data_IF_118755108025
#
_entry.id   IF_118755108025
#
_cell.length_a   1.000
_cell.length_b   1.000
_cell.length_c   1.000
_cell.angle_alpha   90.00
_cell.angle_beta   90.00
_cell.angle_gamma   90.00
#
_symmetry.space_group_name_H-M   'P 1'
#
loop_
_entity.id
_entity.type
_entity.pdbx_description
1 polymer ?
#
# COMPACT_ATOMS: atom_id res chain seq x y z
N UNK A 1 -0.46 -7.97 20.17
CA UNK A 1 1.08 -8.20 18.94
C UNK A 1 1.72 -7.21 19.62
N UNK A 2 2.85 -7.52 19.80
CA UNK A 2 4.17 -6.83 19.80
C UNK A 2 4.24 -6.02 19.06
N UNK A 3 4.96 -5.00 18.95
CA UNK A 3 5.22 -4.17 17.96
C UNK A 3 6.03 -4.75 17.01
N UNK A 4 6.94 -5.59 17.08
CA UNK A 4 8.37 -6.42 16.57
C UNK A 4 7.75 -7.12 15.87
N UNK A 5 6.40 -8.14 16.27
CA UNK A 5 5.96 -8.83 15.35
C UNK A 5 4.72 -8.18 14.74
N UNK A 6 4.19 -7.36 14.67
CA UNK A 6 3.44 -6.38 13.60
C UNK A 6 4.07 -6.04 12.65
N UNK A 7 5.19 -5.89 12.71
CA UNK A 7 6.77 -5.26 11.93
C UNK A 7 6.97 -6.19 10.92
N UNK A 8 7.48 -7.59 11.60
CA UNK A 8 7.53 -8.35 10.60
C UNK A 8 6.12 -8.95 9.76
N UNK A 9 5.16 -9.00 10.40
CA UNK A 9 4.07 -9.73 9.85
C UNK A 9 3.58 -8.13 8.40
N UNK A 10 3.72 -7.22 8.49
CA UNK A 10 3.74 -6.32 7.59
C UNK A 10 4.82 -6.27 6.59
N UNK A 11 6.16 -6.65 6.88
CA UNK A 11 7.43 -6.92 6.03
C UNK A 11 7.17 -7.76 4.99
N UNK A 12 6.43 -9.08 5.65
CA UNK A 12 5.94 -10.42 4.59
C UNK A 12 4.89 -9.97 3.94
N UNK A 13 3.59 -9.75 3.97
CA UNK A 13 2.82 -8.80 3.23
C UNK A 13 2.74 -7.95 2.11
N UNK A 14 4.06 -6.87 2.55
CA UNK A 14 4.52 -5.55 1.69
C UNK A 14 5.58 -6.56 0.86
N UNK A 15 6.38 -7.34 1.23
CA UNK A 15 7.26 -7.83 0.00
C UNK A 15 6.27 -9.20 -0.77
N UNK A 16 5.14 -9.70 -0.31
CA UNK A 16 4.50 -10.55 -1.33
C UNK A 16 3.73 -9.58 -2.22
N UNK A 17 3.26 -8.53 -1.82
CA UNK A 17 2.10 -7.61 -2.50
C UNK A 17 3.22 -6.80 -3.78
N UNK A 18 4.61 -6.61 -3.10
CA UNK A 18 5.66 -5.61 -3.89
C UNK A 18 6.36 -7.01 -5.45
N UNK A 19 6.60 -8.30 -5.24
CA UNK A 19 6.50 -8.76 -6.22
C UNK A 19 5.43 -9.19 -6.97
N UNK A 20 4.11 -9.40 -6.44
CA UNK A 20 3.09 -9.89 -7.36
C UNK A 20 2.72 -8.65 -8.39
N UNK A 21 3.31 -7.60 -7.44
CA UNK A 21 3.13 -5.70 -8.49
C UNK A 21 4.08 -5.56 -9.63
N UNK A 22 5.08 -6.68 -8.87
CA UNK A 22 6.17 -6.41 -10.24
C UNK A 22 6.03 -7.18 -11.29
N UNK A 23 5.74 -8.44 -10.93
CA UNK A 23 5.14 -9.85 -11.73
C UNK A 23 4.21 -8.89 -12.93
N UNK A 24 3.09 -8.95 -12.41
CA UNK A 24 1.96 -7.96 -12.81
C UNK A 24 3.12 -7.11 -14.32
N UNK A 25 3.25 -6.08 -13.33
CA UNK A 25 3.73 -5.22 -14.55
C UNK A 25 4.77 -5.69 -15.85
N UNK A 26 5.56 -6.84 -15.11
CA UNK A 26 6.67 -7.65 -16.29
C UNK A 26 5.58 -8.28 -17.34
N UNK A 27 4.76 -8.71 -16.88
CA UNK A 27 4.19 -9.78 -17.45
C UNK A 27 2.29 -9.14 -18.75
N UNK A 28 2.07 -7.96 -17.93
CA UNK A 28 1.19 -7.27 -18.67
C UNK A 28 0.97 -5.84 -18.93
N UNK A 29 2.52 -5.05 -18.78
CA UNK A 29 3.00 -3.45 -18.48
C UNK A 29 2.53 -3.12 -19.69
N UNK A 30 1.73 -3.19 -20.73
CA UNK A 30 1.40 -2.97 -22.22
C UNK A 30 -0.17 -3.72 -22.21
N UNK A 31 -0.56 -4.26 -21.55
CA UNK A 31 -2.15 -4.41 -21.61
C UNK A 31 -2.76 -4.12 -20.47
N UNK A 32 -3.26 -3.18 -19.72
CA UNK A 32 -3.70 -1.86 -18.93
C UNK A 32 -4.91 -2.81 -17.94
N UNK A 33 -5.87 -3.78 -19.05
CA UNK A 33 -6.91 -4.34 -18.34
C UNK A 33 -6.66 -5.56 -17.19
N UNK A 34 -5.06 -6.52 -17.69
CA UNK A 34 -5.04 -7.58 -16.72
C UNK A 34 -4.07 -6.71 -15.59
N UNK A 35 -3.43 -5.80 -15.70
CA UNK A 35 -2.86 -4.68 -14.58
C UNK A 35 -4.25 -4.69 -13.62
N UNK A 36 -5.54 -4.40 -14.05
CA UNK A 36 -6.79 -3.48 -12.93
C UNK A 36 -7.57 -4.68 -12.05
N UNK A 37 -7.29 -5.84 -12.40
CA UNK A 37 -8.18 -7.00 -12.38
C UNK A 37 -7.23 -7.43 -10.81
N UNK A 38 -5.79 -8.21 -11.07
CA UNK A 38 -5.05 -8.12 -10.69
C UNK A 38 -4.64 -7.08 -9.03
N UNK A 39 -5.08 -6.00 -9.61
CA UNK A 39 -4.39 -5.01 -8.69
C UNK A 39 -5.52 -4.62 -7.75
N UNK A 40 -7.30 -5.25 -8.52
CA UNK A 40 -8.69 -4.63 -7.59
C UNK A 40 -8.50 -5.56 -6.37
N UNK A 41 -8.11 -6.79 -6.29
CA UNK A 41 -8.55 -7.81 -5.19
C UNK A 41 -6.85 -7.33 -4.22
N UNK A 42 -6.10 -6.62 -4.44
CA UNK A 42 -5.17 -6.35 -3.47
C UNK A 42 -5.54 -4.89 -2.57
N UNK A 43 -6.52 -4.26 -3.10
CA UNK A 43 -6.71 -2.89 -2.52
C UNK A 43 -7.20 -2.84 -0.76
N UNK A 44 -7.97 -3.71 -0.53
CA UNK A 44 -8.84 -3.87 0.58
C UNK A 44 -7.22 -4.61 1.47
N UNK A 45 -6.71 -5.68 1.20
CA UNK A 45 -5.52 -5.94 2.30
C UNK A 45 -4.30 -4.48 2.22
N UNK A 46 -4.10 -4.15 1.35
CA UNK A 46 -3.61 -3.14 1.21
C UNK A 46 -3.60 -2.03 1.86
N UNK A 47 -5.26 -1.79 2.22
CA UNK A 47 -5.69 -0.46 3.49
C UNK A 47 -5.25 -1.44 4.80
N UNK A 48 -5.02 -2.53 4.69
CA UNK A 48 -4.94 -3.34 6.34
C UNK A 48 -3.68 -3.27 6.65
N UNK A 49 -2.50 -3.58 5.56
CA UNK A 49 -1.01 -2.36 5.95
C UNK A 49 -1.29 -1.85 6.34
N UNK A 50 -1.96 -0.73 5.34
CA UNK A 50 -1.83 0.81 5.65
C UNK A 50 -1.65 0.93 7.34
N UNK A 51 -3.22 0.60 7.52
CA UNK A 51 -3.04 1.03 8.94
C UNK A 51 -2.41 0.00 9.96
N UNK A 52 -1.75 -1.12 9.97
CA UNK A 52 -0.72 -1.40 10.61
C UNK A 52 0.41 -0.51 10.93
N UNK A 53 0.96 0.00 9.39
CA UNK A 53 2.15 0.49 8.95
C UNK A 53 1.45 1.68 9.92
N UNK A 54 0.53 2.59 10.14
CA UNK A 54 -0.26 3.80 11.19
C UNK A 54 0.39 3.48 12.67
N UNK A 55 -0.48 2.30 13.38
CA UNK A 55 -0.38 1.35 14.57
C UNK A 55 1.30 1.47 14.48
N UNK A 56 2.04 0.91 13.77
CA UNK A 56 3.92 1.13 14.03
C UNK A 56 4.36 1.75 14.27
N UNK A 57 4.26 3.19 13.39
CA UNK A 57 4.51 4.25 14.14
C UNK A 57 3.71 5.27 14.64
N UNK A 58 3.08 4.57 15.46
CA UNK A 58 2.43 5.16 17.27
C UNK A 58 1.34 6.40 16.87
N UNK A 59 0.86 5.64 15.10
CA UNK A 59 -0.27 6.89 15.20
C UNK A 59 -2.03 5.86 14.64
N UNK A 60 -2.98 6.79 15.24
CA UNK A 60 -4.15 5.91 14.87
C UNK A 60 -4.69 6.13 13.39
N UNK A 61 -5.33 5.12 13.37
CA UNK A 61 -5.32 5.08 11.49
C UNK A 61 -6.94 6.06 11.59
N UNK A 62 -6.71 6.84 10.60
CA UNK A 62 -8.87 7.43 10.10
C UNK A 62 -8.64 6.46 9.66
N UNK A 63 -10.66 6.09 9.76
CA UNK A 63 -10.95 5.38 9.30
C UNK A 63 -11.52 5.33 8.23
N UNK A 64 -11.60 6.63 7.46
CA UNK A 64 -11.92 6.56 6.33
C UNK A 64 -10.78 6.45 5.28
N UNK A 65 -10.75 5.60 4.41
CA UNK A 65 -9.80 4.84 3.17
C UNK A 65 -8.65 6.10 2.66
N UNK A 66 -9.56 7.48 2.29
CA UNK A 66 -8.60 8.39 1.25
C UNK A 66 -7.69 9.19 2.69
N UNK A 67 -8.29 9.67 3.58
CA UNK A 67 -7.77 9.88 5.01
C UNK A 67 -6.51 8.81 5.43
N UNK A 68 -7.05 7.67 5.42
CA UNK A 68 -6.06 6.73 5.83
C UNK A 68 -4.82 6.73 4.74
N UNK A 69 -4.94 6.69 3.47
CA UNK A 69 -4.04 7.01 2.38
C UNK A 69 -3.15 7.99 2.91
N UNK A 70 -3.91 9.65 2.88
CA UNK A 70 -3.27 10.95 2.90
C UNK A 70 -2.11 10.98 4.24
N UNK A 71 -2.81 10.39 5.83
CA UNK A 71 -2.27 10.06 6.52
C UNK A 71 -0.67 8.66 6.54
N UNK A 72 -0.83 7.93 5.87
CA UNK A 72 0.29 7.41 5.70
C UNK A 72 1.15 7.41 4.26
N UNK A 73 0.85 8.34 3.19
CA UNK A 73 1.27 9.12 2.61
C UNK A 73 2.64 10.24 3.18
N UNK A 74 2.28 10.98 4.31
CA UNK A 74 2.64 11.72 5.44
C UNK A 74 3.64 10.67 6.02
N UNK A 75 3.34 9.36 6.41
CA UNK A 75 4.49 8.91 7.15
C UNK A 75 5.58 8.67 6.27
N UNK A 76 5.33 7.83 5.44
CA UNK A 76 6.17 6.99 4.54
C UNK A 76 6.64 7.67 2.90
N UNK A 77 6.48 9.18 2.95
CA UNK A 77 6.66 9.35 1.95
C UNK A 77 6.42 9.38 0.64
N UNK A 78 5.23 8.55 0.36
CA UNK A 78 4.92 8.16 -1.06
C UNK A 78 3.81 9.58 -1.61
N UNK A 79 2.99 9.48 -3.02
CA UNK A 79 2.50 10.09 -3.35
C UNK A 79 0.84 9.49 -3.38
N UNK A 80 0.30 10.23 -2.51
CA UNK A 80 -0.99 10.14 -1.94
C UNK A 80 -2.62 10.03 -3.10
N UNK A 81 -2.28 10.77 -3.90
CA UNK A 81 -3.80 11.26 -4.80
C UNK A 81 -3.72 9.57 -6.01
N UNK A 82 -3.07 9.60 -6.78
CA UNK A 82 -2.82 8.28 -7.60
C UNK A 82 -3.76 6.86 -6.95
N UNK A 83 -2.92 6.80 -5.44
CA UNK A 83 -3.17 5.43 -4.44
C UNK A 83 -5.09 6.01 -3.80
N UNK A 84 -5.29 7.37 -3.61
CA UNK A 84 -6.34 7.39 -3.17
C UNK A 84 -7.33 7.86 -4.45
N UNK A 85 -7.63 7.77 -5.47
CA UNK A 85 -8.46 7.34 -6.22
C UNK A 85 -9.05 5.80 -7.12
N UNK A 86 -7.04 5.17 -6.59
CA UNK A 86 -7.60 3.57 -6.90
C UNK A 86 -8.75 3.51 -5.40
N UNK A 87 -8.36 4.01 -4.22
CA UNK A 87 -9.20 3.56 -3.18
C UNK A 87 -10.85 3.65 -3.53
N UNK A 88 -10.73 5.26 -3.45
CA UNK A 88 -12.03 5.67 -3.97
C UNK A 88 -12.91 4.99 -4.97
N UNK A 89 -12.61 4.47 -5.81
CA UNK A 89 -13.07 3.99 -7.30
C UNK A 89 -12.94 2.48 -7.26
N UNK A 90 -12.26 1.74 -6.28
CA UNK A 90 -11.94 0.43 -5.87
C UNK A 90 -13.51 -0.77 -5.41
N UNK A 91 -14.41 0.17 -5.35
CA UNK A 91 -15.80 -0.21 -5.39
C UNK A 91 -16.65 -0.54 -6.78
N UNK A 92 -16.39 0.22 -7.33
CA UNK A 92 -16.61 0.95 -9.24
C UNK A 92 -16.75 -0.18 -9.55
N UNK A 93 -17.66 -0.85 -10.37
CA UNK A 93 -17.51 -1.76 -11.39
C UNK A 93 -16.60 -2.15 -12.59
N UNK A 94 -17.05 -0.48 -12.98
CA UNK A 94 -16.49 -0.27 -14.44
C UNK A 94 -15.13 0.71 -14.22
N UNK A 95 -14.83 0.35 -13.20
CA UNK A 95 -13.72 1.23 -12.92
C UNK A 95 -12.51 0.80 -14.10
N UNK A 96 -11.23 1.15 -14.06
CA UNK A 96 -10.13 0.33 -14.50
C UNK A 96 -8.94 1.82 -14.29
N UNK A 97 -8.09 0.41 -13.67
CA UNK A 97 -6.49 1.29 -13.30
C UNK A 97 -6.08 1.35 -14.46
N UNK A 98 -5.81 2.94 -14.52
CA UNK A 98 -4.57 3.64 -15.32
C UNK A 98 -3.18 3.53 -15.02
N UNK A 99 -2.57 3.29 -16.06
CA UNK A 99 -1.27 3.51 -15.78
C UNK A 99 -0.37 4.19 -14.88
N UNK A 100 -0.80 5.39 -14.78
CA UNK A 100 -0.24 6.56 -13.59
C UNK A 100 -1.15 5.50 -11.98
N UNK A 101 -2.35 5.30 -12.03
CA UNK A 101 -2.60 4.57 -10.96
C UNK A 101 -1.85 3.51 -10.35
N UNK A 102 -1.51 2.62 -11.64
CA UNK A 102 -1.04 1.54 -11.21
C UNK A 102 0.63 1.83 -10.76
N UNK A 103 1.64 3.03 -11.24
CA UNK A 103 2.61 3.19 -10.99
C UNK A 103 2.47 4.10 -9.57
N UNK A 104 1.77 4.89 -9.32
CA UNK A 104 1.47 5.19 -7.72
C UNK A 104 0.91 3.90 -6.95
N UNK A 105 0.32 2.81 -7.28
CA UNK A 105 0.41 2.14 -5.99
C UNK A 105 1.35 0.99 -6.11
N UNK A 106 2.31 1.19 -7.03
CA UNK A 106 3.53 0.70 -7.24
C UNK A 106 4.32 1.18 -5.86
N UNK A 107 4.79 2.68 -6.23
CA UNK A 107 5.06 3.51 -5.50
C UNK A 107 5.66 3.47 -4.02
N UNK A 108 3.76 3.29 -3.45
CA UNK A 108 3.17 3.22 -2.23
C UNK A 108 3.70 2.30 -1.34
N UNK A 109 3.33 1.01 -2.06
CA UNK A 109 4.16 -0.79 -1.49
C UNK A 109 5.79 -0.69 -1.49
N UNK A 110 6.29 0.05 -2.70
CA UNK A 110 8.13 0.27 -2.13
C UNK A 110 8.09 1.10 -1.21
N UNK A 111 7.58 2.23 -1.14
CA UNK A 111 8.22 2.99 -0.03
C UNK A 111 7.81 2.33 1.46
N UNK A 112 6.41 2.13 1.34
CA UNK A 112 5.52 1.37 2.53
C UNK A 112 6.98 -0.04 2.67
N UNK A 113 7.28 -1.12 2.24
CA UNK A 113 8.22 -1.69 2.46
C UNK A 113 9.59 -1.48 2.67
N UNK A 114 9.98 -0.37 2.05
CA UNK A 114 11.07 0.33 2.34
C UNK A 114 11.32 0.96 3.85
N UNK A 115 9.88 1.92 4.59
CA UNK A 115 9.65 1.96 5.54
C UNK A 115 9.74 1.33 6.56
N UNK A 116 8.92 0.11 6.78
CA UNK A 116 8.73 -1.24 7.34
C UNK A 116 10.30 -1.74 7.71
N UNK A 117 10.84 -1.88 6.36
CA UNK A 117 12.51 -2.43 6.36
C UNK A 117 13.40 -1.90 7.61
N UNK A 118 13.01 -0.71 7.41
CA UNK A 118 14.33 0.56 8.43
C UNK A 118 13.74 1.11 9.49
N UNK A 119 12.39 0.07 9.75
CA UNK A 119 11.58 0.81 11.00
C UNK A 119 12.56 -0.14 12.22
N UNK A 120 13.62 1.04 13.15
CA UNK A 120 14.14 1.02 14.10
C UNK A 120 13.41 0.93 15.21
N UNK A 121 12.51 0.41 16.37
CA UNK A 121 12.09 1.27 17.37
C UNK A 121 13.47 1.86 18.02
N UNK A 122 13.09 3.17 18.01
CA UNK A 122 13.50 3.82 19.01
C UNK A 122 13.44 2.83 20.52
N UNK A 123 14.44 2.38 20.82
CA UNK A 123 14.66 1.94 22.37
C UNK A 123 13.85 3.15 22.92
N UNK A 124 12.85 2.99 23.60
CA UNK A 124 12.25 3.87 23.97
C UNK A 124 12.99 3.80 26.03
N UNK A 125 14.01 4.56 26.07
CA UNK A 125 15.02 5.00 27.18
C UNK A 125 13.52 5.36 28.62
#
# INVERSE_FOLDING_TARGET
MRPAELRLALERELRGKLLRLRQGYALHGDRPEALAEGSRQGISSLLVVLRGLMLLAGRTPPPDPSELVAAAAEVVGFKPAPLARVVTRRLQSDWRLSREEFAGLLDAVEKAASFVDHFTHGEAS
#
